data_IF_641087446199
#
_entry.id   IF_641087446199
#
_cell.length_a   1.000
_cell.length_b   1.000
_cell.length_c   1.000
_cell.angle_alpha   90.00
_cell.angle_beta   90.00
_cell.angle_gamma   90.00
#
_symmetry.space_group_name_H-M   'P 1'
#
loop_
_entity.id
_entity.type
_entity.pdbx_description
1 polymer ?
#
# COMPACT_ATOMS: atom_id res chain seq x y z
N UNK A 1 -5.87 -24.89 23.91
CA UNK A 1 -7.48 -25.39 23.93
C UNK A 1 -8.53 -24.06 23.63
N UNK A 2 -9.08 -23.66 22.57
CA UNK A 2 -9.94 -22.43 22.74
C UNK A 2 -11.12 -22.71 22.56
N UNK A 3 -12.21 -22.89 23.84
CA UNK A 3 -13.47 -22.52 23.87
C UNK A 3 -13.81 -21.97 22.74
N UNK A 4 -14.81 -22.73 21.65
CA UNK A 4 -15.50 -22.11 20.31
C UNK A 4 -16.46 -20.77 21.10
N UNK A 5 -16.75 -20.24 20.44
CA UNK A 5 -17.54 -18.90 21.24
C UNK A 5 -19.06 -19.32 20.44
N UNK A 6 -19.94 -19.58 21.66
CA UNK A 6 -21.13 -20.36 20.93
C UNK A 6 -22.43 -19.75 21.64
N UNK A 7 -22.00 -17.93 22.28
CA UNK A 7 -22.80 -17.30 22.80
C UNK A 7 -22.74 -15.81 22.90
N UNK A 8 -23.37 -14.96 22.10
CA UNK A 8 -23.18 -13.44 22.37
C UNK A 8 -22.37 -12.82 23.51
N UNK A 9 -23.21 -13.37 24.49
CA UNK A 9 -22.37 -13.29 25.84
C UNK A 9 -20.77 -13.36 25.90
N UNK A 10 -20.42 -14.67 25.08
CA UNK A 10 -18.61 -15.50 25.07
C UNK A 10 -18.10 -13.77 24.45
N UNK A 11 -18.45 -13.85 23.32
CA UNK A 11 -17.85 -12.75 22.47
C UNK A 11 -17.79 -11.53 23.31
N UNK A 12 -18.86 -11.09 23.70
CA UNK A 12 -19.20 -9.80 24.60
C UNK A 12 -17.17 -9.90 25.79
N UNK A 13 -17.53 -10.53 26.25
CA UNK A 13 -16.61 -11.28 27.71
C UNK A 13 -15.32 -11.30 27.09
N UNK A 14 -15.02 -11.70 25.65
CA UNK A 14 -13.57 -11.93 25.76
C UNK A 14 -13.11 -10.02 24.83
N UNK A 15 -14.48 -9.60 24.40
CA UNK A 15 -13.54 -8.38 23.81
C UNK A 15 -13.28 -7.52 25.32
N UNK A 16 -14.14 -7.68 26.30
CA UNK A 16 -14.30 -6.98 27.26
C UNK A 16 -12.69 -7.78 28.18
N UNK A 17 -12.15 -9.13 28.27
CA UNK A 17 -10.95 -9.47 28.17
C UNK A 17 -10.05 -8.97 27.68
N UNK A 18 -9.85 -8.44 26.59
CA UNK A 18 -8.60 -8.15 25.49
C UNK A 18 -8.73 -6.44 25.85
N UNK A 19 -10.14 -5.79 25.90
CA UNK A 19 -9.74 -4.05 26.19
C UNK A 19 -9.42 -4.39 27.55
N UNK A 20 -9.76 -5.12 28.49
CA UNK A 20 -9.12 -4.65 29.85
C UNK A 20 -7.27 -5.18 29.98
N UNK A 21 -7.03 -6.31 29.05
CA UNK A 21 -5.07 -6.54 28.62
C UNK A 21 -4.51 -5.23 28.29
N UNK A 22 -5.37 -4.82 27.07
CA UNK A 22 -4.55 -3.94 26.03
C UNK A 22 -4.48 -2.67 27.00
N UNK A 23 -5.73 -2.10 28.51
CA UNK A 23 -5.73 -1.04 28.99
C UNK A 23 -4.68 -1.54 30.22
N UNK A 24 -4.58 -2.58 30.64
CA UNK A 24 -3.59 -3.14 31.34
C UNK A 24 -1.87 -2.93 30.91
N UNK A 25 -2.10 -3.52 29.67
CA UNK A 25 -0.57 -3.46 29.02
C UNK A 25 -0.23 -2.59 28.53
N UNK A 26 -0.49 -1.29 28.07
CA UNK A 26 -0.43 -0.04 27.53
C UNK A 26 0.70 0.88 28.58
N UNK A 27 -0.73 0.80 29.59
CA UNK A 27 0.75 1.91 30.50
C UNK A 27 1.83 1.15 31.52
N UNK A 28 1.64 -0.02 31.20
CA UNK A 28 2.58 -0.96 32.25
C UNK A 28 3.55 -1.23 31.46
N UNK A 29 3.84 -1.41 30.40
CA UNK A 29 5.06 -2.02 29.48
C UNK A 29 4.88 -0.90 28.07
N UNK A 30 3.95 -0.34 27.52
CA UNK A 30 3.83 0.36 26.29
C UNK A 30 4.72 1.75 26.55
N UNK A 31 3.70 2.24 27.88
CA UNK A 31 4.90 3.43 28.54
C UNK A 31 6.31 3.72 28.88
N UNK A 32 6.65 2.13 29.74
CA UNK A 32 8.10 2.73 29.80
C UNK A 32 9.18 1.64 28.23
N UNK A 33 8.51 1.43 27.68
CA UNK A 33 9.10 1.23 26.09
C UNK A 33 9.53 2.08 25.58
N UNK A 34 8.32 3.24 25.49
CA UNK A 34 8.23 4.27 24.79
C UNK A 34 9.18 5.52 25.45
N UNK A 35 9.00 5.53 26.73
CA UNK A 35 10.28 6.45 27.13
C UNK A 35 11.74 5.71 27.26
N UNK A 36 11.88 4.65 27.23
CA UNK A 36 13.16 3.98 26.95
C UNK A 36 13.77 4.39 25.62
N UNK A 37 13.12 4.37 24.14
CA UNK A 37 13.00 4.83 22.80
C UNK A 37 13.24 5.68 22.81
N UNK A 38 12.39 6.95 23.83
CA UNK A 38 12.51 8.33 23.31
C UNK A 38 13.75 9.11 24.14
N UNK A 39 14.59 8.03 24.93
CA UNK A 39 16.08 8.65 25.21
C UNK A 39 16.76 8.43 23.90
N UNK A 40 17.04 7.34 23.20
CA UNK A 40 17.61 7.10 22.13
C UNK A 40 17.46 8.08 20.93
N UNK A 41 16.08 7.87 20.42
CA UNK A 41 15.90 8.63 19.31
C UNK A 41 14.65 9.90 19.19
N UNK A 42 15.28 10.43 20.76
CA UNK A 42 14.61 12.07 20.91
C UNK A 42 12.90 12.62 20.17
N UNK A 43 11.98 11.66 20.19
CA UNK A 43 10.37 11.62 20.04
C UNK A 43 10.08 12.85 20.43
N UNK A 44 10.44 13.61 21.58
CA UNK A 44 9.54 14.69 22.54
C UNK A 44 8.38 14.59 22.93
N UNK A 45 7.90 13.66 23.23
CA UNK A 45 6.42 13.37 23.02
C UNK A 45 5.97 13.21 24.80
N UNK A 46 5.52 14.01 25.59
CA UNK A 46 5.05 13.73 26.77
C UNK A 46 4.01 13.00 27.69
N UNK A 47 4.18 11.63 27.19
CA UNK A 47 2.51 10.79 27.64
C UNK A 47 1.63 11.00 28.48
N UNK A 48 2.36 11.46 29.98
CA UNK A 48 1.58 11.90 31.06
C UNK A 48 0.62 13.53 30.72
N UNK A 49 0.90 14.00 29.65
CA UNK A 49 0.48 14.92 29.54
C UNK A 49 -1.00 15.34 28.27
N UNK A 50 -0.59 13.72 28.12
CA UNK A 50 -1.73 13.47 27.00
C UNK A 50 -3.42 12.48 27.91
N UNK A 51 -3.26 12.29 28.78
CA UNK A 51 -4.60 12.22 29.34
C UNK A 51 -5.49 13.47 30.19
N UNK A 52 -5.12 14.31 29.89
CA UNK A 52 -5.36 15.86 30.54
C UNK A 52 -5.64 16.79 29.59
N UNK A 53 -6.04 16.56 27.89
CA UNK A 53 -6.17 17.12 26.93
C UNK A 53 -7.48 17.68 26.58
N UNK A 54 -7.57 18.67 26.59
CA UNK A 54 -8.81 19.11 25.51
C UNK A 54 -8.57 19.24 24.23
N UNK A 55 -9.79 19.28 23.59
CA UNK A 55 -9.99 18.22 22.24
C UNK A 55 -9.24 19.54 21.11
N UNK A 56 -9.09 20.64 21.69
CA UNK A 56 -8.01 21.28 20.54
C UNK A 56 -7.14 21.58 20.65
N UNK A 57 -6.06 20.77 21.59
CA UNK A 57 -5.12 20.73 21.85
C UNK A 57 -4.11 19.50 21.25
N UNK A 58 -5.09 18.17 20.99
CA UNK A 58 -5.00 17.44 20.51
C UNK A 58 -4.50 17.67 18.82
N UNK A 59 -5.39 18.54 18.28
CA UNK A 59 -5.28 19.05 16.90
C UNK A 59 -3.72 20.01 16.86
N UNK A 60 -3.54 20.59 17.80
CA UNK A 60 -2.14 21.22 17.95
C UNK A 60 -1.31 20.09 18.04
N UNK A 61 -1.08 19.16 18.69
CA UNK A 61 -0.02 17.71 18.84
C UNK A 61 0.20 16.82 17.82
N UNK A 62 -1.15 16.62 17.16
CA UNK A 62 -1.24 16.32 15.91
C UNK A 62 -0.09 17.17 14.81
N UNK A 63 -0.51 18.65 14.95
CA UNK A 63 0.34 19.24 13.51
C UNK A 63 1.81 19.39 14.15
N UNK A 64 2.22 19.20 15.60
CA UNK A 64 3.79 19.28 15.90
C UNK A 64 3.91 17.89 15.46
N UNK A 65 3.26 16.88 15.31
CA UNK A 65 3.44 15.73 15.82
C UNK A 65 3.89 15.67 14.32
N UNK A 66 3.56 15.75 13.07
CA UNK A 66 3.51 15.74 11.72
C UNK A 66 4.32 16.67 11.18
N UNK A 67 4.60 17.87 12.01
CA UNK A 67 6.42 18.51 11.63
C UNK A 67 7.43 18.57 11.94
N UNK A 68 7.38 17.24 12.54
CA UNK A 68 8.81 16.77 13.80
C UNK A 68 9.23 15.46 12.79
N UNK A 69 10.66 15.66 11.92
CA UNK A 69 11.36 14.46 11.27
C UNK A 69 11.64 13.53 12.53
N UNK A 70 11.28 12.26 11.96
CA UNK A 70 10.86 11.64 10.79
C UNK A 70 9.46 11.46 10.22
N UNK A 71 8.80 12.23 11.05
CA UNK A 71 7.47 12.19 11.07
C UNK A 71 6.74 12.61 9.82
N UNK A 72 7.26 13.85 9.69
CA UNK A 72 6.94 14.46 8.45
C UNK A 72 7.21 13.99 6.79
N UNK A 73 8.32 13.67 6.64
CA UNK A 73 8.93 12.66 5.99
C UNK A 73 7.70 11.64 5.48
N UNK A 74 7.73 10.79 6.57
CA UNK A 74 7.00 9.53 6.43
C UNK A 74 5.60 9.78 6.33
N UNK A 75 5.43 10.99 6.78
CA UNK A 75 3.72 11.30 6.20
C UNK A 75 3.79 11.97 5.18
N UNK A 76 4.65 12.89 4.30
CA UNK A 76 4.48 12.95 2.98
C UNK A 76 4.61 11.88 1.80
N UNK A 77 5.38 10.86 2.31
CA UNK A 77 5.55 9.36 1.87
C UNK A 77 4.40 8.02 2.11
N UNK A 78 3.08 8.64 2.47
CA UNK A 78 1.98 8.33 2.84
C UNK A 78 0.68 8.52 2.73
N UNK A 79 0.69 10.30 2.71
CA UNK A 79 -0.62 10.75 2.47
C UNK A 79 -1.11 11.17 1.06
N UNK A 80 -0.30 12.61 0.58
CA UNK A 80 -0.17 13.11 -0.21
C UNK A 80 0.64 14.05 -0.99
N UNK A 81 1.27 14.41 -2.00
CA UNK A 81 1.12 13.18 -3.04
C UNK A 81 2.00 11.91 -3.01
N UNK A 82 2.11 11.09 -1.96
CA UNK A 82 3.06 9.96 -2.28
C UNK A 82 2.14 8.68 -2.55
N UNK A 83 2.81 7.43 -2.03
CA UNK A 83 2.51 6.34 -2.57
C UNK A 83 1.00 5.92 -2.43
N UNK A 84 0.58 5.82 -1.20
CA UNK A 84 -1.07 5.89 -0.92
C UNK A 84 -1.74 6.24 -1.78
N UNK A 85 -1.24 7.97 -1.66
CA UNK A 85 -2.51 8.34 -2.59
C UNK A 85 -2.39 8.11 -4.11
N UNK A 86 -1.33 8.02 -4.79
CA UNK A 86 -1.23 7.09 -6.37
C UNK A 86 -1.88 5.74 -6.69
N UNK A 87 -1.66 5.37 -4.73
CA UNK A 87 -2.59 3.45 -5.33
C UNK A 87 -4.14 3.73 -5.10
N UNK A 88 -4.23 4.85 -4.01
CA UNK A 88 -5.74 4.77 -3.73
C UNK A 88 -6.72 5.27 -4.66
N UNK A 89 -6.00 6.46 -5.77
CA UNK A 89 -6.54 6.99 -6.71
C UNK A 89 -6.74 6.53 -7.96
N UNK A 90 -5.43 5.42 -8.37
CA UNK A 90 -5.39 4.62 -9.47
C UNK A 90 -6.50 3.41 -9.51
N UNK A 91 -6.12 3.01 -7.80
CA UNK A 91 -7.52 1.79 -7.76
C UNK A 91 -8.90 2.26 -7.62
N UNK A 92 -9.12 3.37 -7.04
CA UNK A 92 -10.63 3.90 -6.70
C UNK A 92 -10.95 4.32 -8.49
N UNK A 93 -10.43 5.19 -8.99
CA UNK A 93 -11.00 6.13 -10.05
C UNK A 93 -10.43 5.61 -11.25
N UNK A 94 -9.13 5.23 -11.50
CA UNK A 94 -8.86 4.81 -12.91
C UNK A 94 -9.44 3.19 -13.04
N UNK A 95 -9.69 2.36 -12.21
CA UNK A 95 -10.67 1.13 -12.40
C UNK A 95 -11.88 1.57 -12.60
N UNK A 96 -12.50 2.18 -11.88
CA UNK A 96 -13.88 2.48 -11.97
C UNK A 96 -14.06 3.07 -13.18
N UNK A 97 -13.57 4.06 -13.87
CA UNK A 97 -13.52 4.64 -15.25
C UNK A 97 -13.40 3.85 -16.26
N UNK A 98 -12.11 2.70 -16.40
CA UNK A 98 -11.93 1.81 -17.11
C UNK A 98 -13.42 0.81 -17.67
N UNK A 99 -13.65 0.10 -16.29
CA UNK A 99 -14.89 -0.44 -16.50
C UNK A 99 -16.12 0.12 -16.88
N UNK A 100 -16.44 1.57 -17.08
CA UNK A 100 -17.43 2.70 -17.29
C UNK A 100 -17.36 2.38 -18.74
N UNK A 101 -16.18 3.39 -19.21
CA UNK A 101 -15.62 3.09 -20.58
C UNK A 101 -15.79 1.87 -21.54
N UNK A 102 -14.84 1.04 -21.16
CA UNK A 102 -15.46 -0.27 -21.41
C UNK A 102 -16.69 -0.79 -21.85
N UNK A 103 -17.53 -0.82 -20.84
CA UNK A 103 -19.21 -0.97 -20.91
C UNK A 103 -19.72 0.49 -22.24
N UNK A 104 -19.49 1.36 -21.80
CA UNK A 104 -20.03 2.03 -23.00
C UNK A 104 -19.52 2.31 -24.27
N UNK A 105 -18.06 1.76 -24.66
CA UNK A 105 -17.49 1.37 -25.94
C UNK A 105 -18.67 -0.03 -26.43
N UNK A 106 -19.00 -0.95 -25.37
CA UNK A 106 -19.48 -2.34 -25.89
C UNK A 106 -20.81 -1.85 -25.95
N UNK A 107 -21.67 -0.58 -25.90
CA UNK A 107 -22.87 -0.16 -26.05
C UNK A 107 -23.74 -1.18 -24.52
N UNK A 108 -22.96 -1.15 -23.48
CA UNK A 108 -23.32 -1.91 -22.21
C UNK A 108 -23.50 -0.64 -21.03
N UNK A 109 -24.24 -0.88 -19.50
CA UNK A 109 -23.87 -0.54 -18.80
C UNK A 109 -23.00 -1.05 -17.90
N UNK A 110 -22.27 -0.07 -17.37
CA UNK A 110 -21.31 -0.86 -16.29
C UNK A 110 -21.73 -0.66 -15.22
N UNK A 111 -20.66 -0.47 -13.71
CA UNK A 111 -21.24 -0.79 -12.56
C UNK A 111 -22.36 0.17 -12.25
N UNK A 112 -24.18 0.24 -11.73
CA UNK A 112 -24.64 0.99 -11.35
C UNK A 112 -25.04 0.86 -9.77
N UNK A 113 -24.90 -0.59 -9.09
CA UNK A 113 -25.85 -0.87 -8.32
C UNK A 113 -25.69 -0.32 -6.44
N UNK A 114 -24.01 -0.10 -6.84
CA UNK A 114 -22.62 -0.43 -5.94
C UNK A 114 -22.83 0.98 -5.13
N UNK A 115 -24.19 1.62 -4.82
CA UNK A 115 -23.77 3.16 -4.81
C UNK A 115 -25.08 4.00 -4.88
N UNK A 116 -25.63 5.01 -4.39
CA UNK A 116 -26.38 6.14 -4.90
C UNK A 116 -26.10 6.42 -6.23
N UNK A 117 -24.86 6.52 -6.70
CA UNK A 117 -24.86 8.20 -7.62
C UNK A 117 -23.87 6.62 -8.76
N UNK A 118 -24.06 5.82 -9.92
CA UNK A 118 -23.44 5.14 -10.67
C UNK A 118 -22.51 4.10 -10.11
N UNK A 119 -22.73 3.80 -8.96
CA UNK A 119 -21.73 2.54 -8.67
C UNK A 119 -20.50 3.18 -7.78
N UNK A 120 -20.52 3.95 -7.80
CA UNK A 120 -19.30 4.62 -7.25
C UNK A 120 -18.24 3.87 -5.99
N UNK A 121 -19.74 3.18 -5.06
CA UNK A 121 -18.78 2.51 -3.94
C UNK A 121 -18.29 0.88 -4.37
N UNK A 122 -18.56 0.47 -5.65
CA UNK A 122 -17.96 -0.45 -6.37
C UNK A 122 -16.68 -1.24 -6.28
N UNK A 123 -15.69 0.06 -5.98
CA UNK A 123 -14.62 -0.19 -5.61
C UNK A 123 -14.02 -0.62 -3.92
N UNK A 124 -15.06 0.30 -3.14
CA UNK A 124 -15.04 0.22 -1.92
C UNK A 124 -15.52 -1.82 -1.65
N UNK A 125 -16.34 -2.21 -2.24
CA UNK A 125 -17.32 -2.99 -2.31
C UNK A 125 -16.06 -4.48 -2.83
N UNK A 126 -15.51 -4.37 -3.78
CA UNK A 126 -14.47 -4.93 -4.68
C UNK A 126 -13.39 -5.63 -3.60
N UNK A 127 -12.50 -4.13 -2.97
CA UNK A 127 -11.87 -4.11 -1.47
C UNK A 127 -11.62 -4.96 -0.42
N UNK A 128 -13.57 -4.74 -0.03
CA UNK A 128 -14.05 -5.17 1.59
C UNK A 128 -14.45 -6.75 0.64
N UNK A 129 -14.63 -6.96 -0.41
CA UNK A 129 -14.38 -8.69 -1.03
C UNK A 129 -12.92 -9.35 -1.13
N UNK A 130 -11.84 -8.94 -1.21
CA UNK A 130 -10.91 -8.95 -1.48
C UNK A 130 -10.41 -9.55 -0.03
N UNK A 131 -10.21 -8.58 0.82
CA UNK A 131 -10.05 -8.54 2.40
C UNK A 131 -10.57 -9.62 2.93
N UNK A 132 -12.26 -9.89 2.78
CA UNK A 132 -12.76 -11.18 3.26
C UNK A 132 -12.38 -12.35 2.55
N UNK A 133 -11.36 -12.89 1.44
CA UNK A 133 -11.61 -13.66 0.88
C UNK A 133 -10.66 -14.10 1.18
N UNK A 134 -10.72 -15.78 1.34
CA UNK A 134 -9.79 -16.72 1.90
C UNK A 134 -8.32 -16.97 1.15
N UNK A 135 -7.38 -16.88 1.57
CA UNK A 135 -5.99 -16.86 1.22
C UNK A 135 -5.92 -18.03 0.90
N UNK A 136 -5.58 -18.55 -0.59
CA UNK A 136 -5.45 -20.06 -0.65
C UNK A 136 -4.22 -20.27 -1.24
N UNK A 137 -3.33 -20.59 -0.86
CA UNK A 137 -2.13 -20.71 -0.99
C UNK A 137 -1.07 -22.39 -1.46
N UNK A 138 -0.95 -22.61 -2.96
CA UNK A 138 -0.92 -24.03 -3.50
C UNK A 138 0.14 -24.68 -2.76
N UNK A 139 0.60 -26.09 -2.45
CA UNK A 139 1.07 -27.02 -1.75
C UNK A 139 2.28 -26.58 -2.31
N UNK A 140 2.41 -26.84 -4.04
CA UNK A 140 3.65 -27.27 -4.58
C UNK A 140 4.51 -26.08 -4.55
N UNK A 141 4.34 -24.44 -4.43
CA UNK A 141 4.78 -23.87 -4.38
C UNK A 141 5.56 -23.11 -3.53
N UNK A 142 6.64 -22.20 -4.35
CA UNK A 142 7.95 -21.86 -3.59
C UNK A 142 7.78 -20.51 -2.69
N UNK A 143 7.02 -21.21 -1.67
CA UNK A 143 6.63 -19.84 -1.12
C UNK A 143 7.34 -18.59 -0.38
N UNK A 144 8.53 -18.77 -0.01
CA UNK A 144 9.37 -17.25 0.15
C UNK A 144 9.14 -16.54 -1.15
N UNK A 145 9.61 -16.85 -2.30
CA UNK A 145 9.37 -16.38 -3.18
C UNK A 145 8.03 -15.83 -3.91
N UNK A 146 6.76 -16.72 -3.79
CA UNK A 146 5.55 -16.22 -4.02
C UNK A 146 5.21 -15.14 -3.15
N UNK A 147 5.42 -15.27 -1.82
CA UNK A 147 4.60 -14.52 -0.93
C UNK A 147 5.66 -12.69 -1.32
N UNK A 148 6.87 -13.04 -1.66
CA UNK A 148 7.87 -11.87 -1.79
C UNK A 148 7.63 -11.34 -2.95
N UNK A 149 7.10 -11.69 -4.10
CA UNK A 149 7.07 -10.85 -5.28
C UNK A 149 5.69 -10.27 -5.23
N UNK A 150 4.57 -10.45 -4.84
CA UNK A 150 3.93 -8.90 -5.07
C UNK A 150 4.32 -7.87 -3.92
N UNK A 151 5.16 -8.16 -3.18
CA UNK A 151 5.73 -6.56 -2.21
C UNK A 151 6.79 -6.15 -3.24
N UNK A 152 7.74 -7.12 -3.78
CA UNK A 152 8.63 -6.59 -4.87
C UNK A 152 7.65 -5.76 -5.71
N UNK A 153 7.12 -6.05 -6.26
CA UNK A 153 6.56 -5.32 -7.58
C UNK A 153 5.83 -4.03 -6.97
N UNK A 154 5.25 -4.03 -5.53
CA UNK A 154 4.69 -3.09 -4.79
C UNK A 154 5.94 -1.96 -4.92
N UNK A 155 7.19 -2.36 -3.99
CA UNK A 155 8.57 -1.31 -3.87
C UNK A 155 8.67 -0.27 -5.18
N UNK A 156 8.76 -1.41 -6.60
CA UNK A 156 9.33 -0.98 -7.48
C UNK A 156 8.26 0.15 -8.08
N UNK A 157 6.92 -0.11 -7.80
CA UNK A 157 6.20 0.68 -8.31
C UNK A 157 6.04 2.35 -7.26
N UNK A 158 6.30 2.01 -6.21
CA UNK A 158 6.58 2.90 -4.96
C UNK A 158 7.87 3.93 -5.64
N UNK A 159 9.21 3.10 -5.64
CA UNK A 159 10.10 3.86 -6.37
C UNK A 159 10.10 4.63 -7.32
N UNK A 160 9.21 4.11 -8.54
CA UNK A 160 8.91 5.00 -10.01
C UNK A 160 8.24 6.51 -9.68
N UNK A 161 6.68 6.45 -8.46
CA UNK A 161 6.41 7.56 -8.48
C UNK A 161 7.03 8.59 -7.28
N UNK A 162 8.51 7.71 -6.74
CA UNK A 162 9.22 9.15 -5.98
C UNK A 162 9.79 9.86 -6.49
N UNK A 163 9.78 9.30 -8.22
CA UNK A 163 10.88 9.86 -9.07
C UNK A 163 9.72 11.06 -9.99
N UNK A 164 9.05 11.25 -9.76
CA UNK A 164 7.51 11.86 -10.53
C UNK A 164 7.55 13.43 -9.97
N UNK A 165 7.28 14.19 -10.47
CA UNK A 165 7.30 15.86 -10.10
C UNK A 165 6.21 16.11 -10.36
N UNK A 166 5.56 16.13 -9.21
CA UNK A 166 4.01 16.18 -8.75
C UNK A 166 3.49 17.96 -9.04
N UNK A 167 4.95 18.98 -8.53
CA UNK A 167 4.53 20.30 -8.93
C UNK A 167 5.61 20.93 -8.47
N UNK A 168 5.74 22.32 -9.31
CA UNK A 168 7.04 23.18 -9.17
C UNK A 168 7.99 23.14 -7.74
N UNK A 169 6.46 22.85 -6.29
CA UNK A 169 8.20 22.51 -5.11
C UNK A 169 7.67 21.67 -4.31
N UNK A 170 6.68 20.52 -5.14
CA UNK A 170 6.02 19.26 -5.00
C UNK A 170 7.31 18.20 -5.41
N UNK A 171 8.11 17.70 -4.80
CA UNK A 171 9.02 16.23 -5.32
C UNK A 171 9.05 15.70 -4.38
N UNK A 172 9.13 14.52 -4.48
CA UNK A 172 9.57 13.54 -3.47
C UNK A 172 11.15 12.77 -3.57
N UNK A 173 11.95 13.01 -4.46
CA UNK A 173 12.78 12.70 -4.76
C UNK A 173 13.22 13.24 -5.75
N UNK A 174 14.50 14.46 -5.83
CA UNK A 174 14.76 14.96 -6.62
C UNK A 174 16.55 14.91 -7.06
N UNK A 175 16.22 13.35 -7.35
CA UNK A 175 18.05 13.28 -8.18
C UNK A 175 18.55 13.90 -9.83
N UNK A 176 20.02 13.92 -9.15
CA UNK A 176 20.57 14.39 -10.31
C UNK A 176 20.07 13.94 -11.79
N UNK A 177 19.85 12.90 -11.76
CA UNK A 177 19.86 12.02 -12.70
C UNK A 177 18.70 10.98 -13.03
N UNK A 178 17.43 12.04 -12.41
CA UNK A 178 15.69 11.20 -12.49
C UNK A 178 15.58 10.48 -13.75
N UNK A 179 15.84 11.06 -14.73
CA UNK A 179 14.97 9.80 -15.87
C UNK A 179 16.00 8.66 -16.01
N UNK A 180 17.19 8.59 -16.38
CA UNK A 180 18.24 7.24 -16.02
C UNK A 180 17.31 6.28 -14.74
N UNK A 181 17.13 7.19 -13.98
CA UNK A 181 16.67 6.42 -12.57
C UNK A 181 15.36 5.80 -12.80
N UNK A 182 14.87 6.49 -13.43
CA UNK A 182 13.23 5.96 -13.86
C UNK A 182 13.52 4.41 -14.63
N UNK A 183 14.14 4.71 -15.53
CA UNK A 183 14.79 3.30 -16.38
C UNK A 183 15.55 2.23 -15.69
N UNK A 184 16.34 2.49 -15.03
CA UNK A 184 17.07 1.96 -14.26
C UNK A 184 15.86 0.89 -13.02
N UNK A 185 14.75 1.71 -12.44
CA UNK A 185 13.88 0.57 -11.77
C UNK A 185 12.65 -0.08 -12.39
N UNK A 186 12.64 0.50 -13.71
CA UNK A 186 11.51 -0.24 -14.69
C UNK A 186 11.92 -1.26 -14.90
N UNK A 187 13.00 -1.25 -15.48
CA UNK A 187 14.13 -3.07 -15.40
C UNK A 187 14.12 -4.07 -14.71
N UNK A 188 13.93 -3.54 -13.50
CA UNK A 188 13.11 -4.77 -12.17
C UNK A 188 12.27 -5.43 -12.79
N UNK A 189 11.05 -5.43 -13.09
CA UNK A 189 9.89 -5.24 -13.42
C UNK A 189 9.65 -6.82 -14.28
N UNK A 190 10.40 -7.03 -15.33
CA UNK A 190 10.58 -8.45 -15.76
C UNK A 190 11.15 -9.12 -15.07
N UNK A 191 12.36 -9.23 -14.41
CA UNK A 191 12.58 -10.15 -13.29
C UNK A 191 11.61 -10.20 -12.17
N UNK A 192 10.85 -9.34 -11.83
CA UNK A 192 9.77 -9.60 -10.67
C UNK A 192 8.70 -10.40 -11.54
N UNK A 193 8.35 -10.51 -12.35
CA UNK A 193 7.30 -10.79 -13.17
C UNK A 193 7.50 -12.77 -14.06
N UNK A 194 8.64 -12.63 -14.11
CA UNK A 194 9.44 -14.12 -13.96
C UNK A 194 9.42 -14.81 -12.95
N UNK A 195 10.23 -14.36 -11.83
CA UNK A 195 9.84 -14.76 -10.47
C UNK A 195 8.33 -15.66 -10.19
N UNK A 196 7.84 -14.41 -10.48
CA UNK A 196 6.32 -14.64 -9.96
C UNK A 196 5.87 -15.61 -10.68
N UNK A 197 6.02 -16.16 -12.00
CA UNK A 197 5.75 -17.42 -13.08
C UNK A 197 6.60 -18.51 -12.35
N UNK A 198 7.57 -18.40 -11.93
CA UNK A 198 8.83 -19.36 -11.62
C UNK A 198 8.29 -19.51 -10.35
N UNK A 199 7.86 -19.16 -9.27
CA UNK A 199 7.79 -19.66 -7.94
C UNK A 199 6.01 -20.99 -8.01
N UNK A 200 4.99 -20.02 -9.07
CA UNK A 200 3.77 -20.97 -9.08
C UNK A 200 4.17 -22.53 -9.01
N UNK A 201 5.45 -22.94 -9.70
CA UNK A 201 5.61 -24.21 -9.56
C UNK A 201 5.08 -24.99 -10.70
N UNK A 202 4.33 -24.18 -11.50
CA UNK A 202 3.45 -24.71 -12.82
C UNK A 202 4.20 -24.56 -13.99
N UNK A 203 3.84 -25.96 -14.95
CA UNK A 203 4.18 -25.69 -16.35
C UNK A 203 3.48 -24.14 -17.05
N UNK A 204 2.68 -23.73 -17.00
CA UNK A 204 1.63 -22.42 -17.41
C UNK A 204 1.71 -21.65 -17.19
N UNK A 205 1.89 -21.36 -15.74
CA UNK A 205 2.30 -20.17 -15.23
C UNK A 205 3.66 -19.62 -15.64
N UNK A 206 4.64 -20.55 -15.72
CA UNK A 206 5.80 -20.39 -15.74
C UNK A 206 5.81 -20.18 -17.35
N UNK A 207 5.41 -20.33 -18.34
CA UNK A 207 5.24 -20.22 -19.63
C UNK A 207 4.72 -18.54 -20.02
N UNK A 208 3.52 -18.66 -19.62
CA UNK A 208 3.14 -17.22 -18.90
C UNK A 208 4.06 -16.23 -18.66
N UNK A 209 4.98 -16.72 -18.06
CA UNK A 209 5.99 -15.65 -17.02
C UNK A 209 7.03 -15.36 -18.49
N UNK A 210 7.45 -16.05 -18.93
CA UNK A 210 8.22 -16.00 -19.88
C UNK A 210 8.21 -15.45 -21.23
N UNK A 211 6.78 -15.59 -21.66
CA UNK A 211 6.03 -13.97 -22.56
C UNK A 211 6.20 -13.13 -22.13
N UNK A 212 5.66 -12.76 -20.67
CA UNK A 212 5.32 -11.63 -20.28
C UNK A 212 6.53 -10.94 -20.18
N UNK A 213 7.72 -11.53 -19.92
CA UNK A 213 9.15 -11.23 -19.29
C UNK A 213 9.92 -10.80 -21.41
N UNK A 214 9.77 -11.68 -22.03
CA UNK A 214 9.98 -11.45 -23.68
C UNK A 214 9.55 -10.07 -23.92
N UNK A 215 8.01 -10.07 -23.79
CA UNK A 215 7.24 -8.97 -24.04
C UNK A 215 7.47 -7.23 -23.69
N UNK A 216 8.01 -7.53 -22.02
CA UNK A 216 8.38 -6.17 -21.29
C UNK A 216 9.79 -5.98 -22.09
N UNK A 217 11.03 -6.91 -22.22
CA UNK A 217 12.20 -6.22 -22.44
C UNK A 217 12.28 -5.94 -24.09
N UNK A 218 11.43 -6.22 -24.80
CA UNK A 218 11.03 -6.17 -25.79
C UNK A 218 10.83 -4.93 -26.09
N UNK A 219 9.59 -3.79 -25.54
CA UNK A 219 9.61 -3.12 -24.96
C UNK A 219 10.46 -1.77 -24.24
N UNK A 220 11.11 -2.15 -23.68
CA UNK A 220 12.10 -1.36 -22.89
C UNK A 220 13.31 -0.88 -23.76
N UNK A 221 13.56 -1.37 -24.94
CA UNK A 221 14.55 -0.68 -25.89
C UNK A 221 14.10 0.66 -26.78
N UNK A 222 12.52 -0.04 -27.40
CA UNK A 222 12.28 1.47 -28.08
C UNK A 222 11.41 2.84 -27.14
N UNK A 223 10.96 1.97 -25.59
CA UNK A 223 11.13 3.47 -24.84
C UNK A 223 12.46 3.99 -24.41
N UNK A 224 13.65 3.29 -24.28
CA UNK A 224 14.91 4.15 -24.40
C UNK A 224 14.96 4.82 -25.15
N UNK A 225 14.93 4.41 -26.60
CA UNK A 225 14.95 4.98 -27.48
C UNK A 225 14.32 6.25 -27.93
N UNK A 226 13.48 6.20 -27.75
CA UNK A 226 12.12 7.90 -27.96
C UNK A 226 12.61 8.15 -26.76
N UNK A 227 13.07 7.93 -25.91
CA UNK A 227 13.64 9.46 -24.90
C UNK A 227 14.67 10.11 -25.39
N UNK A 228 15.62 9.07 -25.74
CA UNK A 228 16.66 9.82 -26.64
C UNK A 228 16.92 11.27 -27.00
N UNK A 229 15.60 11.65 -28.13
CA UNK A 229 15.54 11.98 -28.81
C UNK A 229 15.25 13.84 -28.04
N UNK A 230 14.99 13.48 -26.44
CA UNK A 230 13.83 14.59 -25.79
C UNK A 230 15.09 15.42 -24.80
N UNK A 231 15.81 14.25 -24.26
CA UNK A 231 17.54 14.64 -23.77
C UNK A 231 18.93 15.38 -24.54
#
# INVERSE_FOLDING_TARGET
MTKEITNFEDFIRRILKIVFWVLLFLPLVGVPVYYLLDTVFHFGVDVFGLITVHPDQLISLQLQLISTEPFHSLFIWTTFPGFTFAALFVTFFAMLWERKLLAKMQLRVGPQYAGKYEGILQMVADLVKLLFKELVTPNAVDKPIFWSVPFASMAIAGALLSLVPLGPNTYLADPPIGVIMIFAIIGFFPIVTLLAGWASNSKYPFLGGLRALHQMISYEIPLILSLLGVV
#
